data_IF_428353354098
#
_entry.id   IF_428353354098
#
_cell.length_a   1.000
_cell.length_b   1.000
_cell.length_c   1.000
_cell.angle_alpha   90.00
_cell.angle_beta   90.00
_cell.angle_gamma   90.00
#
_symmetry.space_group_name_H-M   'P 1'
#
loop_
_entity.id
_entity.type
_entity.pdbx_description
1 polymer ?
#
# COMPACT_ATOMS: atom_id res chain seq x y z
N UNK A 1 5.72 15.41 12.07
CA UNK A 1 6.21 14.77 11.01
C UNK A 1 5.01 13.41 11.06
N UNK A 2 4.52 12.81 11.20
CA UNK A 2 3.74 11.74 11.00
C UNK A 2 2.56 11.90 9.42
N UNK A 3 2.10 12.98 9.52
CA UNK A 3 1.46 13.98 8.50
C UNK A 3 1.89 13.70 7.10
N UNK A 4 3.77 13.65 7.07
CA UNK A 4 4.28 13.64 5.56
C UNK A 4 4.90 12.22 5.25
N UNK A 5 4.20 10.97 6.72
CA UNK A 5 4.60 9.90 6.08
C UNK A 5 3.33 9.48 5.97
N UNK A 6 2.22 10.14 6.49
CA UNK A 6 0.81 10.08 6.10
C UNK A 6 0.29 10.21 4.22
N UNK A 7 0.67 11.31 4.30
CA UNK A 7 0.34 11.92 2.76
C UNK A 7 1.09 11.39 1.74
N UNK A 8 2.63 10.77 2.55
CA UNK A 8 3.39 9.76 1.53
C UNK A 8 2.42 8.52 0.62
N UNK A 9 2.14 7.86 2.04
CA UNK A 9 1.15 6.81 1.43
C UNK A 9 0.38 6.81 1.14
N UNK A 10 -0.42 7.83 1.45
CA UNK A 10 -1.47 8.24 0.69
C UNK A 10 -1.69 8.62 -0.85
N UNK A 11 -0.60 9.27 -1.48
CA UNK A 11 -0.12 9.25 -2.77
C UNK A 11 0.33 7.94 -2.98
N UNK A 12 0.92 7.60 -2.37
CA UNK A 12 1.19 6.21 -3.50
C UNK A 12 0.25 4.97 -3.60
N UNK A 13 -0.74 4.99 -2.39
CA UNK A 13 -1.76 3.96 -2.36
C UNK A 13 -2.71 4.23 -3.94
N UNK A 14 -2.98 5.83 -3.92
CA UNK A 14 -3.60 6.14 -4.95
C UNK A 14 -3.12 6.23 -6.16
N UNK A 15 -1.73 6.36 -6.49
CA UNK A 15 -0.77 5.64 -8.23
C UNK A 15 -0.98 4.40 -8.22
N UNK A 16 -0.88 3.30 -6.92
CA UNK A 16 -1.33 2.12 -7.06
C UNK A 16 -2.68 1.51 -7.62
N UNK A 17 -3.76 2.49 -7.16
CA UNK A 17 -5.06 2.00 -7.30
C UNK A 17 -5.11 2.55 -9.03
N UNK A 18 -4.50 3.58 -9.33
CA UNK A 18 -4.41 3.91 -10.88
C UNK A 18 -4.28 2.78 -11.98
N UNK A 19 -3.62 2.11 -11.54
CA UNK A 19 -2.76 0.77 -12.21
C UNK A 19 -3.24 -0.52 -12.21
N UNK A 20 -3.11 -1.17 -10.74
CA UNK A 20 -3.95 -1.68 -10.19
C UNK A 20 -5.06 -1.83 -8.86
N UNK A 21 -6.42 -1.42 -9.33
CA UNK A 21 -7.30 -1.24 -8.10
C UNK A 21 -8.14 -2.12 -7.90
N UNK A 22 -7.48 -3.72 -8.01
CA UNK A 22 -7.54 -4.95 -7.30
C UNK A 22 -7.02 -5.29 -6.17
N UNK A 23 -6.01 -4.55 -6.37
CA UNK A 23 -4.87 -5.27 -4.88
C UNK A 23 -4.56 -4.04 -4.27
N UNK A 24 -4.47 -4.28 -3.02
CA UNK A 24 -4.07 -3.36 -2.20
C UNK A 24 -2.97 -3.48 -1.46
N UNK A 25 -1.90 -3.61 -2.27
CA UNK A 25 -0.34 -3.80 -1.58
C UNK A 25 0.13 -2.78 -0.28
N UNK A 26 -0.60 -1.44 0.04
CA UNK A 26 0.06 -1.38 1.37
C UNK A 26 -1.22 -1.50 2.47
N UNK A 27 -0.94 -2.29 3.36
CA UNK A 27 -1.80 -2.33 4.37
C UNK A 27 -1.34 -1.66 5.73
N UNK A 28 -1.97 -1.15 6.67
CA UNK A 28 -2.17 -0.57 7.85
C UNK A 28 -2.19 -1.59 8.95
N UNK A 29 -1.44 -2.11 9.56
CA UNK A 29 -1.22 -2.89 10.56
C UNK A 29 -0.75 -2.14 12.35
N UNK A 30 -2.06 -2.45 12.77
CA UNK A 30 -2.70 -1.68 14.33
C UNK A 30 -1.31 -2.18 15.22
N UNK A 31 -0.93 -1.05 15.66
CA UNK A 31 0.66 -1.22 16.47
C UNK A 31 1.80 -1.38 16.37
N UNK A 32 2.15 -1.99 14.41
CA UNK A 32 3.39 -1.85 13.63
C UNK A 32 3.29 -1.06 12.83
N UNK A 33 2.48 -0.44 12.12
CA UNK A 33 2.90 0.45 11.01
C UNK A 33 2.44 -0.91 9.85
N UNK A 34 3.15 0.15 8.25
CA UNK A 34 2.56 -0.14 7.11
C UNK A 34 3.24 -1.61 7.16
N UNK A 35 2.71 -2.30 6.34
CA UNK A 35 3.33 -3.53 5.59
C UNK A 35 2.83 -3.42 3.76
N UNK A 36 3.97 -4.15 3.22
CA UNK A 36 3.85 -4.27 1.99
C UNK A 36 3.03 -5.70 1.76
N UNK A 37 1.76 -5.70 1.04
CA UNK A 37 1.29 -6.83 0.96
C UNK A 37 1.18 -7.04 -0.45
N UNK A 38 2.11 -8.09 -0.97
CA UNK A 38 2.32 -8.54 -2.54
C UNK A 38 1.59 -9.48 -3.15
N UNK A 39 0.97 -9.34 -4.24
CA UNK A 39 -0.12 -10.63 -4.40
C UNK A 39 0.94 -11.95 -5.22
N UNK A 40 0.70 -12.95 -4.69
CA UNK A 40 1.06 -14.26 -5.06
C UNK A 40 1.76 -14.26 -6.29
N UNK A 41 3.07 -14.76 -6.63
CA UNK A 41 3.56 -14.70 -7.82
C UNK A 41 2.42 -15.58 -8.81
N UNK A 42 2.30 -15.42 -9.76
CA UNK A 42 1.36 -15.90 -10.85
C UNK A 42 2.19 -17.01 -11.43
N UNK A 43 2.46 -18.29 -11.29
CA UNK A 43 3.16 -19.37 -11.59
C UNK A 43 2.69 -19.78 -12.72
N UNK A 44 2.56 -19.39 -13.87
CA UNK A 44 2.34 -19.72 -15.24
C UNK A 44 2.61 -21.45 -15.30
#
# INVERSE_FOLDING_TARGET
SEQAIDALVRRLRDRMAEIDPDWQYIVTVRGHGFRLDNPPPTNS
#
